data_IF_413462893388
#
_entry.id   IF_413462893388
#
_cell.length_a   1.000
_cell.length_b   1.000
_cell.length_c   1.000
_cell.angle_alpha   90.00
_cell.angle_beta   90.00
_cell.angle_gamma   90.00
#
_symmetry.space_group_name_H-M   'P 1'
#
loop_
_entity.id
_entity.type
_entity.pdbx_description
1 polymer ?
#
# COMPACT_ATOMS: atom_id res chain seq x y z
N UNK A 1 17.17 7.54 4.29
CA UNK A 1 17.25 6.09 3.93
C UNK A 1 16.88 5.80 2.79
N UNK A 2 17.02 5.09 2.02
CA UNK A 2 16.33 4.17 0.50
C UNK A 2 15.17 3.43 0.68
N UNK A 3 14.23 3.97 -0.15
CA UNK A 3 13.42 3.44 -0.14
C UNK A 3 12.99 1.78 -0.12
N UNK A 4 14.18 1.49 -0.85
CA UNK A 4 13.95 0.11 -0.92
C UNK A 4 14.88 -0.69 0.41
N UNK A 5 15.04 0.15 1.08
CA UNK A 5 15.36 -0.61 2.79
C UNK A 5 14.22 -0.84 3.59
N UNK A 6 12.85 -0.39 3.01
CA UNK A 6 11.19 -0.70 3.54
C UNK A 6 11.12 -2.06 3.42
N UNK A 7 11.77 -2.52 4.57
CA UNK A 7 11.16 -4.04 4.01
C UNK A 7 9.82 -4.97 4.86
N UNK A 8 9.52 -4.09 6.10
CA UNK A 8 8.35 -4.30 6.81
C UNK A 8 7.80 -2.80 7.72
N UNK A 9 6.48 -3.24 7.79
CA UNK A 9 5.73 -2.31 8.29
C UNK A 9 6.79 -1.40 9.72
N UNK A 10 7.11 -2.04 10.37
CA UNK A 10 8.41 -1.63 11.71
C UNK A 10 9.36 -0.72 10.44
N UNK A 11 9.81 -1.11 9.63
CA UNK A 11 10.70 -0.27 8.88
C UNK A 11 10.15 0.88 8.85
N UNK A 12 8.94 0.71 8.14
CA UNK A 12 8.45 2.02 7.32
C UNK A 12 8.38 3.16 8.67
N UNK A 13 7.36 2.61 9.37
CA UNK A 13 7.45 2.92 11.42
C UNK A 13 8.58 3.72 11.47
N UNK A 14 9.45 3.06 11.97
CA UNK A 14 10.97 3.86 12.41
C UNK A 14 11.44 5.01 11.29
N UNK A 15 11.00 4.86 9.88
CA UNK A 15 11.75 5.96 8.69
C UNK A 15 10.67 7.31 8.78
N UNK A 16 9.45 7.34 9.06
CA UNK A 16 8.59 8.32 9.53
C UNK A 16 8.59 8.55 11.21
N UNK A 17 9.17 8.09 11.65
CA UNK A 17 9.30 8.31 13.50
C UNK A 17 7.65 8.05 14.27
N UNK A 18 7.33 6.87 13.78
CA UNK A 18 6.09 6.23 14.31
C UNK A 18 6.44 5.01 14.85
N UNK A 19 5.39 5.43 15.93
CA UNK A 19 5.47 4.16 16.91
C UNK A 19 4.33 3.18 16.37
N UNK A 20 4.50 1.90 16.11
CA UNK A 20 3.91 0.79 15.29
C UNK A 20 2.88 0.14 16.94
N UNK A 21 1.84 0.55 15.60
CA UNK A 21 0.30 -0.14 16.50
C UNK A 21 0.18 -1.40 16.57
N UNK A 22 -0.23 -1.79 17.74
CA UNK A 22 -0.46 -3.64 18.17
C UNK A 22 -1.35 -4.18 17.25
N UNK A 23 -1.73 -5.29 16.75
CA UNK A 23 -2.44 -5.81 15.77
C UNK A 23 -3.63 -5.98 16.88
N UNK A 24 -3.72 -6.33 18.19
CA UNK A 24 -4.77 -6.30 18.83
C UNK A 24 -5.51 -5.02 18.82
N UNK A 25 -5.24 -3.95 18.69
CA UNK A 25 -6.10 -2.69 18.24
C UNK A 25 -7.10 -2.84 17.13
N UNK A 26 -6.75 -4.13 16.00
CA UNK A 26 -7.90 -4.25 14.95
C UNK A 26 -8.77 -5.39 16.12
N UNK A 27 -8.88 -5.66 16.88
CA UNK A 27 -10.07 -6.40 17.49
C UNK A 27 -11.04 -5.94 17.72
N UNK A 28 -11.04 -3.87 17.72
CA UNK A 28 -12.21 -3.23 17.88
C UNK A 28 -13.28 -3.86 16.30
N UNK A 29 -12.62 -4.37 15.35
CA UNK A 29 -13.51 -4.68 14.53
C UNK A 29 -14.20 -5.92 14.05
N UNK A 30 -15.23 -6.16 13.58
CA UNK A 30 -15.46 -7.48 13.35
C UNK A 30 -14.59 -8.66 12.92
N UNK A 31 -14.35 -9.37 13.13
CA UNK A 31 -14.18 -10.48 13.00
C UNK A 31 -13.54 -10.53 11.60
N UNK A 32 -14.41 -11.19 11.05
CA UNK A 32 -14.06 -10.81 9.33
C UNK A 32 -13.10 -9.67 8.70
N UNK A 33 -13.43 -8.43 9.13
CA UNK A 33 -12.43 -7.37 8.99
C UNK A 33 -11.25 -6.97 9.48
N UNK A 34 -10.70 -7.97 10.59
CA UNK A 34 -9.60 -7.33 11.55
C UNK A 34 -7.85 -7.61 10.18
N UNK A 35 -8.34 -8.44 9.33
CA UNK A 35 -7.24 -8.66 8.76
C UNK A 35 -7.13 -7.28 7.40
N UNK A 36 -7.96 -7.10 6.80
CA UNK A 36 -8.13 -6.07 6.00
C UNK A 36 -7.92 -4.78 6.55
N UNK A 37 -8.40 -4.67 7.33
CA UNK A 37 -7.93 -3.43 8.47
C UNK A 37 -6.46 -3.05 8.83
N UNK A 38 -6.47 -4.08 9.45
CA UNK A 38 -4.78 -3.96 9.78
C UNK A 38 -4.03 -3.88 8.70
N UNK A 39 -4.12 -4.44 7.37
CA UNK A 39 -3.28 -4.59 6.28
C UNK A 39 -3.60 -3.01 5.71
N UNK A 40 -4.68 -2.92 5.22
CA UNK A 40 -4.80 -1.26 5.17
C UNK A 40 -4.00 -0.30 5.82
N UNK A 41 -4.08 0.06 7.25
CA UNK A 41 -2.82 0.68 7.91
C UNK A 41 -1.85 0.58 7.69
N UNK A 42 -1.34 -0.78 7.96
CA UNK A 42 0.04 -1.18 7.41
C UNK A 42 0.78 -0.80 5.98
N UNK A 43 -0.19 -0.92 4.88
CA UNK A 43 -0.06 -0.70 3.31
C UNK A 43 -0.03 0.90 3.47
N UNK A 44 -1.00 1.84 4.20
CA UNK A 44 -1.19 3.04 3.99
C UNK A 44 0.68 3.98 4.68
N UNK A 45 0.99 3.20 5.97
CA UNK A 45 2.13 3.76 6.25
C UNK A 45 3.01 3.25 5.79
N UNK A 46 3.25 2.00 4.96
CA UNK A 46 4.79 2.10 3.62
C UNK A 46 4.40 2.77 3.18
N UNK A 47 3.04 3.02 2.00
CA UNK A 47 3.56 3.92 1.35
C UNK A 47 3.27 5.08 1.12
N UNK A 48 3.14 5.73 2.41
CA UNK A 48 4.09 6.75 2.66
C UNK A 48 5.42 7.27 2.70
N UNK A 49 6.19 5.69 4.14
CA UNK A 49 7.28 5.50 3.88
C UNK A 49 8.27 5.35 2.28
N UNK A 50 7.63 5.06 1.21
CA UNK A 50 8.40 4.80 0.57
C UNK A 50 8.32 5.98 -0.47
N UNK A 51 7.48 6.36 -0.08
CA UNK A 51 7.25 7.70 -1.19
C UNK A 51 8.05 8.59 -0.58
N UNK A 52 8.45 8.55 0.46
CA UNK A 52 9.51 9.60 1.13
C UNK A 52 8.63 10.83 1.95
N UNK A 53 7.26 10.72 2.12
CA UNK A 53 6.29 11.71 2.46
C UNK A 53 5.21 12.67 1.65
N UNK A 54 5.95 12.26 0.00
CA UNK A 54 5.33 12.82 -0.44
C UNK A 54 3.25 12.40 -0.71
N UNK A 55 3.01 13.51 -1.12
CA UNK A 55 1.65 13.85 -1.42
C UNK A 55 1.28 13.91 -2.55
N UNK A 56 -0.14 13.19 -3.10
CA UNK A 56 -0.80 13.22 -4.40
C UNK A 56 -1.25 14.31 -4.58
N UNK A 57 -1.10 15.01 -5.31
CA UNK A 57 -1.67 16.43 -5.13
C UNK A 57 -3.48 16.47 -6.57
N UNK A 58 -3.93 16.03 -5.80
CA UNK A 58 -5.62 15.74 -6.77
C UNK A 58 -6.21 16.92 -7.64
N UNK A 59 -5.68 17.84 -6.85
CA UNK A 59 -5.75 19.50 -7.95
C UNK A 59 -4.91 19.17 -9.26
N UNK A 60 -3.69 18.87 -9.18
CA UNK A 60 -2.59 19.07 -10.49
C UNK A 60 -2.94 17.63 -11.31
N UNK A 61 -3.64 17.78 -12.57
CA UNK A 61 -3.92 17.16 -13.20
C UNK A 61 -2.59 16.49 -14.31
N UNK A 62 -1.28 17.14 -14.03
CA UNK A 62 -0.19 16.58 -14.73
C UNK A 62 0.69 15.98 -14.12
N UNK A 63 -0.03 15.66 -12.87
CA UNK A 63 1.29 14.80 -11.81
C UNK A 63 0.62 13.38 -12.26
N UNK A 64 0.87 12.28 -12.17
CA UNK A 64 1.07 11.37 -12.37
C UNK A 64 0.65 10.67 -10.80
N UNK A 65 -0.22 9.89 -10.70
CA UNK A 65 -0.17 9.19 -9.27
C UNK A 65 -0.22 7.61 -9.46
N UNK A 66 1.12 6.86 -9.58
CA UNK A 66 0.59 5.28 -9.52
C UNK A 66 0.14 4.11 -8.93
N UNK A 67 -0.68 3.19 -9.37
CA UNK A 67 -1.26 2.64 -8.43
C UNK A 67 -1.38 1.19 -9.15
N UNK A 68 -0.80 0.08 -7.91
CA UNK A 68 -0.64 -1.30 -8.67
C UNK A 68 -2.05 -1.78 -8.71
N UNK A 69 -1.89 -2.69 -10.19
CA UNK A 69 -2.92 -3.30 -10.72
C UNK A 69 -2.37 -4.87 -10.20
N UNK A 70 -3.76 -5.40 -9.78
CA UNK A 70 -3.44 -6.96 -9.38
C UNK A 70 -4.95 -7.70 -10.00
N UNK A 71 -4.29 -9.27 -10.26
CA UNK A 71 -5.24 -10.31 -10.84
C UNK A 71 -4.98 -11.27 -9.86
N UNK A 72 -6.75 -12.04 -9.69
CA UNK A 72 -6.86 -13.81 -9.55
C UNK A 72 -6.30 -14.51 -10.39
N UNK A 73 -5.54 -15.43 -9.98
CA UNK A 73 -5.73 -16.55 -10.63
C UNK A 73 -5.33 -18.15 -9.79
N UNK A 74 -5.28 -19.23 -10.24
CA UNK A 74 -5.54 -20.09 -9.68
C UNK A 74 -4.76 -20.34 -8.28
N UNK A 75 -3.23 -19.61 -8.71
CA UNK A 75 -2.25 -19.55 -7.47
C UNK A 75 -2.04 -18.78 -6.70
N UNK A 76 -3.67 -17.44 -6.73
CA UNK A 76 -3.50 -16.13 -6.37
C UNK A 76 -3.63 -15.01 -6.71
N UNK A 77 -3.38 -13.95 -5.52
CA UNK A 77 -3.15 -12.77 -6.09
C UNK A 77 -1.84 -12.78 -7.01
N UNK A 78 -1.69 -11.79 -8.40
CA UNK A 78 -0.43 -11.34 -8.75
C UNK A 78 -0.81 -10.48 -9.18
N UNK A 79 0.61 -9.46 -9.45
CA UNK A 79 0.72 -8.50 -10.13
C UNK A 79 0.52 -8.29 -11.58
N UNK A 80 -0.28 -7.52 -11.93
CA UNK A 80 -0.27 -7.36 -13.23
C UNK A 80 0.27 -5.88 -13.65
N UNK A 81 0.52 -5.35 -13.37
CA UNK A 81 1.45 -3.89 -13.91
C UNK A 81 1.13 -2.39 -13.43
N UNK A 82 1.90 -1.33 -12.84
CA UNK A 82 1.46 -0.07 -12.68
C UNK A 82 0.48 0.32 -13.52
N UNK A 83 -0.40 1.09 -13.18
CA UNK A 83 -1.20 2.34 -13.79
C UNK A 83 -0.76 3.66 -13.20
N UNK A 84 -1.62 4.46 -13.75
CA UNK A 84 -1.23 6.10 -13.82
C UNK A 84 -2.74 6.47 -13.55
N UNK A 85 -3.06 7.71 -12.57
CA UNK A 85 -4.29 8.22 -12.69
C UNK A 85 -4.21 9.62 -12.19
N UNK A 86 -4.01 11.06 -13.17
CA UNK A 86 -3.71 12.13 -12.99
C UNK A 86 -4.87 13.23 -11.93
N UNK A 87 -6.29 12.40 -11.98
CA UNK A 87 -6.98 13.08 -11.05
C UNK A 87 -7.81 12.59 -10.50
N UNK A 88 -7.48 10.82 -10.47
CA UNK A 88 -8.50 10.38 -9.92
C UNK A 88 -8.21 9.05 -9.27
N UNK A 89 -8.46 8.11 -8.41
CA UNK A 89 -7.95 6.97 -7.70
C UNK A 89 -9.01 6.07 -8.06
N UNK A 90 -8.98 4.68 -8.18
CA UNK A 90 -9.30 3.50 -8.30
C UNK A 90 -10.34 3.19 -6.85
N UNK A 91 -11.36 2.43 -7.82
CA UNK A 91 -12.12 2.05 -6.25
C UNK A 91 -10.68 0.79 -5.73
N UNK A 92 -9.97 0.24 -6.08
CA UNK A 92 -9.64 -0.77 -5.28
C UNK A 92 -8.28 -0.22 -4.59
N UNK A 93 -7.84 0.65 -4.90
CA UNK A 93 -6.37 1.63 -4.26
C UNK A 93 -6.54 2.36 -3.27
N UNK A 94 -7.39 3.42 -3.59
CA UNK A 94 -8.04 4.67 -3.20
C UNK A 94 -6.24 5.91 -2.93
N UNK A 95 -6.20 6.60 -2.45
CA UNK A 95 -5.65 8.10 -2.49
C UNK A 95 -4.34 7.67 -1.26
N UNK A 96 -4.74 6.85 -0.75
CA UNK A 96 -3.43 6.26 0.64
C UNK A 96 -2.71 5.64 -0.06
N UNK A 97 -2.78 4.62 -1.37
CA UNK A 97 -2.31 3.49 -1.52
C UNK A 97 -1.73 3.74 -2.99
N UNK A 98 -0.93 5.25 -3.20
CA UNK A 98 -0.57 5.35 -4.68
C UNK A 98 0.82 6.28 -5.00
N UNK A 99 1.65 5.50 -5.45
CA UNK A 99 3.14 5.84 -5.09
C UNK A 99 3.56 6.37 -6.17
N UNK A 100 4.56 7.88 -5.94
CA UNK A 100 5.17 8.70 -6.83
C UNK A 100 5.77 8.59 -7.99
N UNK A 101 5.83 7.11 -8.60
CA UNK A 101 6.72 6.44 -9.54
C UNK A 101 6.39 4.85 -9.66
N UNK A 102 6.51 4.28 -11.04
CA UNK A 102 6.62 3.04 -11.25
C UNK A 102 7.20 2.84 -10.26
N UNK A 103 9.11 2.38 -9.96
CA UNK A 103 10.24 1.88 -9.66
C UNK A 103 9.23 1.93 -7.73
N UNK A 104 8.66 2.97 -7.56
CA UNK A 104 8.44 2.34 -6.04
C UNK A 104 7.16 1.43 -5.51
N UNK A 105 5.99 1.85 -6.84
CA UNK A 105 4.89 1.18 -7.19
C UNK A 105 5.34 -0.32 -7.11
N UNK A 106 6.25 -0.87 -8.41
CA UNK A 106 6.80 -1.74 -8.00
C UNK A 106 7.31 -2.54 -7.05
N UNK A 107 8.42 -2.08 -6.63
CA UNK A 107 9.29 -2.72 -5.20
C UNK A 107 8.29 -3.02 -4.30
N UNK A 108 6.56 -2.09 -4.03
CA UNK A 108 5.93 -2.09 -2.92
C UNK A 108 5.06 -3.87 -2.93
N UNK A 109 4.59 -3.91 -4.41
CA UNK A 109 3.81 -5.32 -4.73
C UNK A 109 4.70 -6.41 -4.38
N UNK A 110 6.28 -6.37 -5.10
CA UNK A 110 6.96 -6.92 -5.19
C UNK A 110 7.59 -7.53 -3.68
N UNK A 111 7.60 -6.55 -2.78
CA UNK A 111 8.06 -6.78 -1.48
C UNK A 111 7.00 -7.18 -0.27
N UNK A 112 5.56 -6.90 -0.89
CA UNK A 112 4.96 -7.04 0.06
C UNK A 112 3.34 -7.43 -0.23
N UNK A 113 3.63 -7.63 -1.89
CA UNK A 113 2.52 -8.37 -2.65
C UNK A 113 1.74 -9.59 -2.00
N UNK A 114 2.27 -10.84 -1.66
CA UNK A 114 1.88 -11.80 -0.61
C UNK A 114 1.25 -11.96 0.23
N UNK A 115 2.08 -11.00 1.12
CA UNK A 115 1.23 -10.14 1.98
C UNK A 115 0.24 -9.40 2.33
N UNK A 116 0.65 -8.37 3.12
CA UNK A 116 -0.32 -7.10 3.27
C UNK A 116 -1.20 -7.10 1.96
N UNK A 117 -0.27 -6.90 0.70
CA UNK A 117 -1.51 -6.92 -0.42
C UNK A 117 -2.59 -7.52 -0.69
N UNK A 118 -2.14 -9.43 -0.68
CA UNK A 118 -3.23 -10.29 -0.41
C UNK A 118 -3.87 -10.27 0.83
N UNK A 119 -3.44 -9.88 1.58
CA UNK A 119 -4.94 -9.85 2.76
C UNK A 119 -5.41 -8.52 2.97
N UNK A 120 -5.40 -7.79 2.15
CA UNK A 120 -5.77 -6.25 1.53
C UNK A 120 -7.65 -6.61 0.60
N UNK A 121 -6.63 -6.82 -0.52
CA UNK A 121 -7.27 -7.53 -1.34
C UNK A 121 -7.75 -9.05 -1.47
N UNK A 122 -7.60 -9.65 -0.97
CA UNK A 122 -8.01 -11.03 -0.78
C UNK A 122 -7.89 -12.04 0.50
N UNK A 123 -8.04 -11.66 1.74
CA UNK A 123 -8.33 -11.84 2.69
C UNK A 123 -9.05 -12.74 2.94
N UNK A 124 -8.24 -14.32 3.12
CA UNK A 124 -8.80 -15.50 3.19
C UNK A 124 -8.03 -16.45 4.94
#
# INVERSE_FOLDING_TARGET
MNYREIKSYEDACKALGLKPIADEVFNAFQQEDRRTMAAYHKLAVITCAINEGWQPDWSNRNERKYEPYMYTNSAGLAFAHTSFAPSLTSTFIGSRLCFRDYERAAFAVKTFGDTLYKDYFRPE
#
